data_IF_411800636480
#
_entry.id   IF_411800636480
#
_cell.length_a   1.000
_cell.length_b   1.000
_cell.length_c   1.000
_cell.angle_alpha   90.00
_cell.angle_beta   90.00
_cell.angle_gamma   90.00
#
_symmetry.space_group_name_H-M   'P 1'
#
loop_
_entity.id
_entity.type
_entity.pdbx_description
1 polymer ?
#
# COMPACT_ATOMS: atom_id res chain seq x y z
N UNK A 1 27.30 21.81 -26.01
CA UNK A 1 26.16 21.95 -25.80
C UNK A 1 24.75 20.78 -26.24
N UNK A 2 25.53 19.68 -26.48
CA UNK A 2 25.13 17.91 -27.21
C UNK A 2 25.31 17.33 -25.74
N UNK A 3 26.50 17.28 -24.94
CA UNK A 3 26.73 16.05 -24.08
C UNK A 3 26.31 16.69 -22.51
N UNK A 4 25.63 17.67 -22.08
CA UNK A 4 24.95 17.88 -20.87
C UNK A 4 23.13 17.50 -21.16
N UNK A 5 23.12 17.26 -22.84
CA UNK A 5 21.50 17.06 -23.05
C UNK A 5 21.36 15.23 -22.73
N UNK A 6 22.46 14.50 -23.53
CA UNK A 6 22.44 13.33 -23.27
C UNK A 6 22.32 12.85 -21.88
N UNK A 7 23.34 13.58 -20.38
CA UNK A 7 23.55 13.44 -19.44
C UNK A 7 21.82 13.66 -18.47
N UNK A 8 21.58 14.97 -19.00
CA UNK A 8 19.77 15.17 -18.58
C UNK A 8 19.09 13.56 -18.55
N UNK A 9 18.91 13.23 -19.91
CA UNK A 9 17.81 12.56 -20.26
C UNK A 9 18.18 11.00 -19.40
N UNK A 10 19.60 10.31 -19.60
CA UNK A 10 19.97 9.51 -18.85
C UNK A 10 19.44 9.57 -17.28
N UNK A 11 19.42 10.60 -16.91
CA UNK A 11 19.47 10.65 -15.13
C UNK A 11 17.72 10.60 -15.16
N UNK A 12 17.06 11.18 -16.31
CA UNK A 12 15.56 11.36 -15.65
C UNK A 12 15.29 9.62 -16.08
N UNK A 13 15.78 8.98 -17.06
CA UNK A 13 15.69 7.51 -17.43
C UNK A 13 15.75 6.79 -16.17
N UNK A 14 16.99 6.94 -15.66
CA UNK A 14 17.34 6.25 -14.21
C UNK A 14 16.27 6.80 -13.43
N UNK A 15 16.15 7.59 -12.70
CA UNK A 15 14.81 7.93 -11.81
C UNK A 15 13.62 7.87 -12.14
N UNK A 16 12.93 7.55 -13.62
CA UNK A 16 11.86 7.08 -13.93
C UNK A 16 11.70 5.60 -13.77
N UNK A 17 12.84 4.41 -13.64
CA UNK A 17 13.55 3.25 -13.25
C UNK A 17 11.85 3.39 -11.76
N UNK A 18 10.71 3.08 -12.03
CA UNK A 18 10.10 3.08 -10.67
C UNK A 18 10.85 2.00 -9.42
N UNK A 19 10.73 2.67 -8.43
CA UNK A 19 11.25 1.84 -7.27
C UNK A 19 9.95 0.94 -6.54
N UNK A 20 10.05 -0.21 -7.80
CA UNK A 20 9.49 -1.17 -7.81
C UNK A 20 10.15 -2.15 -6.68
N UNK A 21 9.94 -2.09 -5.25
CA UNK A 21 9.99 -3.47 -4.33
C UNK A 21 9.97 -4.74 -4.61
N UNK A 22 10.34 -5.51 -4.67
CA UNK A 22 9.71 -7.43 -4.29
C UNK A 22 9.09 -7.36 -3.32
N UNK A 23 7.23 -7.78 -3.37
CA UNK A 23 7.10 -8.10 -1.64
C UNK A 23 6.92 -9.27 -2.00
N UNK A 24 7.11 -10.43 -0.96
CA UNK A 24 7.18 -11.56 -0.96
C UNK A 24 6.12 -12.04 0.20
N UNK A 25 5.07 -12.76 -0.74
CA UNK A 25 3.94 -13.39 0.40
C UNK A 25 4.44 -13.86 1.54
N UNK A 26 3.27 -13.96 2.49
CA UNK A 26 4.34 -14.99 3.98
C UNK A 26 3.49 -16.35 3.16
N UNK A 27 4.58 -16.60 3.45
CA UNK A 27 5.05 -18.57 3.75
C UNK A 27 4.05 -19.31 4.36
N UNK A 28 3.44 -20.31 4.15
CA UNK A 28 2.67 -20.98 4.11
C UNK A 28 1.19 -20.43 5.16
N UNK A 29 0.73 -18.82 4.42
CA UNK A 29 -0.33 -18.28 4.49
C UNK A 29 -1.53 -19.00 5.33
N UNK A 30 -1.90 -18.73 6.12
CA UNK A 30 -3.58 -19.33 6.75
C UNK A 30 -4.51 -18.10 6.49
N UNK A 31 -5.43 -18.54 5.02
CA UNK A 31 -6.42 -17.32 5.24
C UNK A 31 -7.35 -17.38 6.04
N UNK A 32 -7.68 -18.42 6.74
CA UNK A 32 -8.76 -18.78 7.56
C UNK A 32 -8.17 -18.04 9.10
N UNK A 33 -6.76 -17.91 9.39
CA UNK A 33 -6.65 -17.32 10.53
C UNK A 33 -6.73 -16.00 10.43
N UNK A 34 -7.12 -15.31 9.36
CA UNK A 34 -7.02 -13.99 9.02
C UNK A 34 -8.42 -13.64 9.17
N UNK A 35 -9.52 -14.59 9.72
CA UNK A 35 -10.76 -13.65 10.04
C UNK A 35 -10.79 -13.33 11.33
N UNK A 36 -11.52 -11.85 11.05
CA UNK A 36 -12.01 -11.52 12.27
C UNK A 36 -11.92 -9.71 12.46
N UNK A 37 -12.04 -9.44 13.53
CA UNK A 37 -11.64 -7.33 13.52
C UNK A 37 -9.92 -7.32 13.50
N UNK A 38 -9.84 -6.67 12.13
CA UNK A 38 -8.32 -6.09 12.94
C UNK A 38 -8.75 -4.30 12.70
N UNK A 39 -7.31 -3.71 13.53
CA UNK A 39 -7.37 -2.64 13.99
C UNK A 39 -6.60 -2.09 13.39
N UNK A 40 -6.91 -0.84 12.40
CA UNK A 40 -5.44 -0.20 11.58
C UNK A 40 -5.03 0.93 11.73
N UNK A 41 -3.77 0.51 12.65
CA UNK A 41 -2.89 1.10 13.63
C UNK A 41 -1.86 2.23 12.75
N UNK A 42 -1.63 2.34 11.25
CA UNK A 42 -0.78 2.45 11.11
C UNK A 42 -0.58 2.64 9.44
N UNK A 43 -0.11 3.94 8.69
CA UNK A 43 -0.09 3.35 6.84
C UNK A 43 1.63 4.36 6.65
N UNK A 44 2.03 3.89 5.44
CA UNK A 44 2.82 3.90 4.53
C UNK A 44 2.55 4.38 3.47
N UNK A 45 2.50 5.26 2.86
CA UNK A 45 2.51 5.87 1.84
C UNK A 45 2.40 7.13 1.05
N UNK A 46 3.30 6.92 -0.49
CA UNK A 46 3.36 8.17 -1.28
C UNK A 46 2.14 8.85 -1.84
N UNK A 47 0.57 8.53 -1.33
CA UNK A 47 -0.09 9.09 -1.92
C UNK A 47 -0.70 10.15 -0.95
N UNK A 48 0.03 11.51 -2.07
CA UNK A 48 0.16 12.90 -1.54
C UNK A 48 -1.67 13.43 -0.92
N UNK A 49 -2.82 12.72 -1.00
CA UNK A 49 -3.83 12.86 -0.63
C UNK A 49 -3.93 12.18 0.73
N UNK A 50 -3.18 11.71 0.87
CA UNK A 50 -3.27 10.77 2.40
C UNK A 50 -2.34 11.71 2.99
N UNK A 51 -1.23 12.20 3.16
CA UNK A 51 -0.07 13.02 3.29
C UNK A 51 -0.71 14.33 3.75
N UNK A 52 -1.78 15.07 3.14
CA UNK A 52 -2.29 16.14 3.37
C UNK A 52 -3.52 15.88 4.45
N UNK A 53 -4.32 14.79 4.42
CA UNK A 53 -5.02 14.64 5.63
C UNK A 53 -4.80 13.70 6.55
N UNK A 54 -3.62 13.04 6.64
CA UNK A 54 -3.56 12.40 7.93
C UNK A 54 -3.83 12.61 9.24
N UNK A 55 -3.88 13.92 9.36
CA UNK A 55 -3.98 14.75 10.65
C UNK A 55 -5.36 14.62 11.22
N UNK A 56 -6.01 14.55 10.55
CA UNK A 56 -7.57 14.02 11.13
C UNK A 56 -8.33 13.04 10.58
N UNK A 57 -7.15 12.20 10.40
CA UNK A 57 -7.61 10.43 10.38
C UNK A 57 -7.77 9.82 11.45
N UNK A 58 -8.63 9.17 11.87
CA UNK A 58 -8.51 8.19 13.65
C UNK A 58 -8.52 6.97 12.88
N UNK A 59 -7.90 6.04 14.09
CA UNK A 59 -8.15 4.73 13.91
C UNK A 59 -9.26 4.40 13.21
N UNK A 60 -8.72 3.26 11.94
CA UNK A 60 -10.00 2.42 11.62
C UNK A 60 -10.28 1.19 11.92
N UNK A 61 -11.52 0.11 11.64
CA UNK A 61 -11.73 -1.31 11.50
C UNK A 61 -11.72 -1.99 10.21
N UNK A 62 -11.15 -2.93 10.06
CA UNK A 62 -11.74 -3.62 8.94
C UNK A 62 -12.06 -5.06 9.45
N UNK A 63 -13.85 -5.53 8.77
CA UNK A 63 -13.89 -6.93 9.22
C UNK A 63 -13.29 -7.67 8.06
N UNK A 64 -12.26 -8.69 8.09
CA UNK A 64 -11.93 -9.75 7.34
C UNK A 64 -12.30 -11.06 7.51
N UNK A 65 -13.06 -11.44 6.16
CA UNK A 65 -14.10 -12.58 5.92
C UNK A 65 -13.58 -13.59 5.23
N UNK A 66 -13.10 -14.23 5.10
CA UNK A 66 -12.74 -15.32 3.71
C UNK A 66 -13.52 -16.13 3.32
N UNK A 67 -13.96 -16.61 1.78
CA UNK A 67 -14.64 -16.74 0.81
C UNK A 67 -14.64 -18.08 0.59
N UNK A 68 -15.35 -18.67 0.52
CA UNK A 68 -15.45 -20.34 -0.15
C UNK A 68 -14.50 -20.57 -1.46
N UNK A 69 -14.21 -19.48 -2.08
CA UNK A 69 -13.50 -19.35 -3.35
C UNK A 69 -12.17 -19.42 -3.20
N UNK A 70 -11.51 -18.66 -1.66
CA UNK A 70 -10.64 -18.40 -1.32
C UNK A 70 -9.83 -17.39 -1.44
N UNK A 71 -11.14 -16.23 -1.55
CA UNK A 71 -10.98 -15.09 -2.07
C UNK A 71 -11.11 -14.14 -0.31
N UNK A 72 -10.92 -13.12 -0.09
CA UNK A 72 -10.90 -12.07 1.13
C UNK A 72 -12.01 -11.33 0.93
N UNK A 73 -13.21 -11.54 1.84
CA UNK A 73 -14.09 -9.75 1.34
C UNK A 73 -13.62 -9.05 3.22
N UNK A 74 -13.45 -7.73 2.73
CA UNK A 74 -13.38 -6.47 3.72
C UNK A 74 -13.85 -5.63 3.13
N UNK A 75 -14.50 -4.97 4.82
CA UNK A 75 -15.12 -4.23 5.09
C UNK A 75 -14.31 -3.56 5.73
N UNK A 76 -14.50 -1.50 5.56
CA UNK A 76 -13.82 -1.06 6.32
C UNK A 76 -14.89 -0.55 7.20
N UNK A 77 -14.77 0.65 8.69
CA UNK A 77 -15.53 0.84 9.34
C UNK A 77 -14.13 2.04 9.66
N UNK A 78 -14.88 3.34 9.77
CA UNK A 78 -13.71 4.76 10.60
C UNK A 78 -14.76 5.41 11.64
N UNK A 79 -14.15 5.84 13.05
CA UNK A 79 -14.86 6.71 13.63
C UNK A 79 -14.47 7.97 13.00
N UNK A 80 -15.57 8.74 12.16
CA UNK A 80 -15.39 9.91 12.08
C UNK A 80 -14.51 10.81 12.60
#
# INVERSE_FOLDING_TARGET
>A
MTGTLWLCVGGILLCSQLVTSDVVPQDNFDLQALAGKWYLIGFATNAQWFVDHRAGMKMGTAMLTPTAAGDLDMSYASLR
#
